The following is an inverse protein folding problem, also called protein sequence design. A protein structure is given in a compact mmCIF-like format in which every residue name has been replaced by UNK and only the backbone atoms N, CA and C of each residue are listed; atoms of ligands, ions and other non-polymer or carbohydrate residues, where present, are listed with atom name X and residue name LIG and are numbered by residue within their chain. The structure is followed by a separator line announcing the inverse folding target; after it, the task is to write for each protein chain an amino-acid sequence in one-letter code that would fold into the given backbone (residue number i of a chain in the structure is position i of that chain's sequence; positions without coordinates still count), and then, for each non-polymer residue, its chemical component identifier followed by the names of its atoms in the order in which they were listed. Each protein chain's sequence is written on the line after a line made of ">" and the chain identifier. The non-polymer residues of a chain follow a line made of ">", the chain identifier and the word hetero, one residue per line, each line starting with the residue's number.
data_IF_835836584466
#
_entry.id   IF_835836584466
#
_cell.length_a   1.000
_cell.length_b   1.000
_cell.length_c   1.000
_cell.angle_alpha   90.00
_cell.angle_beta   90.00
_cell.angle_gamma   90.00
#
_symmetry.space_group_name_H-M   'P 1'
#
loop_
_entity.id
_entity.type
_entity.pdbx_description
1 polymer ?
#
# COMPACT_ATOMS: atom_id res chain seq x y z
N UNK A 1 12.09 7.39 1.96
CA UNK A 1 12.18 5.82 1.72
C UNK A 1 11.92 6.02 0.28
N UNK A 2 12.52 4.55 -0.76
CA UNK A 2 11.52 4.54 -2.13
C UNK A 2 10.71 3.18 -1.35
N UNK A 3 9.23 3.21 -1.86
CA UNK A 3 8.66 1.79 -1.98
C UNK A 3 8.45 1.33 -3.17
N UNK A 4 8.87 -0.12 -3.63
CA UNK A 4 8.53 -0.69 -4.79
C UNK A 4 7.58 -1.18 -4.81
N UNK A 5 6.87 -0.73 -6.08
CA UNK A 5 5.49 -1.21 -6.27
C UNK A 5 5.76 -2.33 -7.93
N UNK A 6 4.57 -3.13 -8.01
CA UNK A 6 4.50 -3.65 -9.55
C UNK A 6 3.50 -3.21 -10.23
N UNK A 7 3.82 -2.74 -11.32
CA UNK A 7 3.31 -2.22 -12.24
C UNK A 7 2.63 -3.85 -13.00
N UNK A 8 1.08 -3.99 -13.26
CA UNK A 8 0.41 -5.06 -13.40
C UNK A 8 0.68 -4.53 -14.74
N UNK A 9 -0.27 -3.04 -15.20
CA UNK A 9 -0.42 -2.65 -16.46
C UNK A 9 1.23 -2.90 -17.60
N UNK A 10 1.85 -2.19 -16.83
CA UNK A 10 3.45 -2.16 -17.88
C UNK A 10 4.43 -3.16 -17.21
N UNK A 11 4.01 -4.39 -16.14
CA UNK A 11 4.34 -5.73 -16.30
C UNK A 11 5.80 -4.73 -15.62
N UNK A 12 6.25 -3.80 -14.79
CA UNK A 12 7.55 -3.79 -13.95
C UNK A 12 7.76 -3.22 -12.81
N UNK A 13 8.81 -2.99 -12.38
CA UNK A 13 8.90 -2.98 -11.20
C UNK A 13 9.18 -1.30 -10.99
N UNK A 14 8.75 -0.59 -10.08
CA UNK A 14 8.42 1.01 -9.93
C UNK A 14 8.68 1.25 -8.58
N UNK A 15 9.58 2.54 -8.73
CA UNK A 15 10.14 2.57 -6.93
C UNK A 15 9.44 3.82 -7.16
N UNK A 16 8.55 4.37 -5.70
CA UNK A 16 7.74 5.38 -6.15
C UNK A 16 7.97 5.99 -4.40
N UNK A 17 8.66 7.21 -4.61
CA UNK A 17 9.26 8.16 -3.28
C UNK A 17 8.26 8.31 -2.06
N UNK A 18 7.99 7.62 -1.02
CA UNK A 18 7.50 7.66 0.23
C UNK A 18 6.48 9.20 0.17
N UNK A 19 6.87 10.23 0.00
CA UNK A 19 6.19 11.34 0.12
C UNK A 19 4.96 11.43 -0.64
N UNK A 20 4.73 10.37 -2.21
CA UNK A 20 4.20 10.27 -3.15
C UNK A 20 3.12 9.16 -2.92
N UNK A 21 3.08 8.46 -1.44
CA UNK A 21 2.30 7.05 -1.16
C UNK A 21 1.48 7.78 -0.13
N UNK A 22 0.04 6.50 -0.03
CA UNK A 22 -0.80 7.19 0.90
C UNK A 22 -0.72 6.04 1.32
N UNK A 23 -1.32 5.67 3.12
CA UNK A 23 -1.49 4.59 4.17
C UNK A 23 -2.68 4.77 3.87
N UNK A 24 -2.82 2.76 3.59
CA UNK A 24 -4.42 2.46 3.97
C UNK A 24 -4.29 1.24 4.79
N UNK A 25 -5.14 1.62 5.29
CA UNK A 25 -5.63 0.41 6.66
C UNK A 25 -7.43 -0.22 5.98
N UNK A 26 -6.95 -1.45 5.81
CA UNK A 26 -8.66 -2.60 5.16
C UNK A 26 -8.71 -3.28 6.56
N UNK A 27 -10.22 -3.14 7.02
CA UNK A 27 -10.55 -3.85 8.53
C UNK A 27 -11.79 -4.70 7.67
N UNK A 28 -11.77 -5.80 7.68
CA UNK A 28 -12.87 -7.08 7.01
C UNK A 28 -13.51 -8.27 8.37
N UNK A 29 -14.61 -8.21 8.95
CA UNK A 29 -14.76 -9.51 9.57
C UNK A 29 -14.75 -10.55 8.66
N UNK A 30 -14.56 -11.54 8.80
CA UNK A 30 -14.40 -13.06 8.19
C UNK A 30 -15.99 -13.91 8.90
N UNK A 31 -16.18 -14.33 7.98
CA UNK A 31 -17.25 -15.49 7.79
C UNK A 31 -17.42 -16.10 9.29
N UNK A 32 -16.14 -16.45 10.39
CA UNK A 32 -16.19 -16.69 11.51
C UNK A 32 -15.92 -15.86 12.55
N UNK A 33 -16.10 -14.80 12.42
CA UNK A 33 -16.42 -13.78 13.03
C UNK A 33 -15.19 -12.77 13.70
N UNK A 34 -13.89 -13.00 13.25
CA UNK A 34 -12.36 -12.92 13.82
C UNK A 34 -12.21 -11.71 12.37
N UNK A 35 -11.55 -10.82 13.21
CA UNK A 35 -11.16 -9.79 12.51
C UNK A 35 -10.05 -9.87 12.24
N UNK A 36 -10.26 -9.15 10.27
CA UNK A 36 -9.25 -9.26 9.66
C UNK A 36 -8.62 -8.05 8.69
N UNK A 37 -7.29 -7.53 9.79
CA UNK A 37 -6.92 -6.36 9.31
C UNK A 37 -5.52 -6.27 8.00
N UNK A 38 -5.51 -5.70 7.37
CA UNK A 38 -4.51 -5.62 6.11
C UNK A 38 -3.76 -3.95 6.30
N UNK A 39 -2.73 -3.98 6.28
CA UNK A 39 -2.01 -2.53 6.16
C UNK A 39 -1.66 -3.03 4.41
N UNK A 40 -1.67 -1.39 3.66
CA UNK A 40 -1.11 -1.06 2.36
C UNK A 40 -0.84 0.12 2.14
N UNK A 41 -0.09 0.24 1.19
CA UNK A 41 0.05 1.83 0.40
C UNK A 41 -0.55 1.52 -0.84
N UNK A 42 -1.04 2.97 -0.87
CA UNK A 42 -1.42 3.41 -2.20
C UNK A 42 -0.76 4.14 -3.24
N UNK A 43 -0.25 4.23 -4.35
CA UNK A 43 0.17 5.09 -5.22
C UNK A 43 -0.15 5.58 -6.50
N UNK A 44 0.13 6.34 -7.38
CA UNK A 44 -0.34 6.74 -8.68
C UNK A 44 0.93 7.31 -9.42
N UNK A 45 1.26 5.81 -10.64
CA UNK A 45 2.18 6.88 -11.27
C UNK A 45 1.88 6.56 -12.78
N UNK A 46 2.34 7.57 -13.70
CA UNK A 46 1.94 7.73 -15.29
C UNK A 46 0.20 6.86 -15.35
N UNK A 47 -0.81 7.39 -14.31
CA UNK A 47 -2.25 7.31 -14.17
C UNK A 47 -2.92 5.85 -13.84
N UNK A 48 -1.66 5.04 -13.09
CA UNK A 48 -1.71 3.51 -13.18
C UNK A 48 -1.75 3.66 -11.55
N UNK A 49 -2.80 3.23 -11.03
CA UNK A 49 -3.11 3.04 -9.29
C UNK A 49 -2.03 2.02 -8.82
N UNK A 50 -1.41 2.04 -8.12
CA UNK A 50 -0.45 0.93 -7.41
C UNK A 50 -1.02 0.81 -6.24
N UNK A 51 -0.58 -0.36 -5.63
CA UNK A 51 -1.28 -0.50 -3.93
C UNK A 51 -0.33 -1.81 -4.10
N UNK A 52 0.25 -1.74 -2.62
CA UNK A 52 0.80 -2.73 -2.26
C UNK A 52 1.22 -3.56 -0.75
N UNK A 53 0.48 -4.40 -0.34
CA UNK A 53 -0.06 -4.80 1.18
C UNK A 53 1.51 -4.80 1.79
N UNK A 54 1.97 -4.44 2.73
CA UNK A 54 2.81 -4.20 3.71
C UNK A 54 2.65 -4.54 5.29
N UNK A 55 3.72 -5.22 5.79
CA UNK A 55 3.89 -5.22 7.47
C UNK A 55 3.13 -4.02 7.65
N UNK A 56 2.73 -4.23 9.15
CA UNK A 56 1.78 -3.30 10.06
C UNK A 56 3.20 -2.40 10.86
N UNK A 57 4.82 -2.97 10.69
CA UNK A 57 5.56 -2.43 11.42
C UNK A 57 6.57 -1.42 10.16
N UNK A 58 6.04 -1.63 8.65
CA UNK A 58 6.33 -1.03 7.82
C UNK A 58 5.87 0.36 7.49
N UNK A 59 4.33 -0.17 7.71
CA UNK A 59 2.88 1.18 7.87
C UNK A 59 3.13 1.85 8.81
N UNK A 60 3.61 1.42 10.12
CA UNK A 60 3.53 2.30 10.97
C UNK A 60 5.42 3.36 11.16
N UNK A 61 5.89 2.70 10.44
CA UNK A 61 6.92 3.33 10.14
C UNK A 61 7.15 4.75 8.90
N UNK A 62 6.22 4.58 8.35
CA UNK A 62 6.03 5.56 6.84
C UNK A 62 5.14 7.07 7.79
N UNK A 63 5.83 8.07 7.26
CA UNK A 63 5.97 9.31 7.38
C UNK A 63 4.45 9.59 6.78
N UNK A 64 4.02 8.93 5.84
CA UNK A 64 3.44 9.04 4.66
C UNK A 64 1.76 9.23 5.21
N UNK A 65 0.89 10.40 4.51
CA UNK A 65 -0.39 10.61 4.79
C UNK A 65 -1.41 9.50 4.72
N UNK A 66 -2.41 9.38 5.33
CA UNK A 66 -3.73 8.51 5.39
C UNK A 66 -4.42 8.93 3.71
N UNK A 67 -4.88 7.70 3.20
CA UNK A 67 -5.06 7.98 1.88
C UNK A 67 -6.60 8.30 2.01
#
# INVERSE_FOLDING_TARGET
>A
MAIQFYDVKNRKKVDVPEGQVKKVKYERSTKNGTMQVRYAVKAEMNGVKLTKFVSKDMWDNLSAPMA
#
